data_IF_821306374308
#
_entry.id   IF_821306374308
#
_cell.length_a   1.000
_cell.length_b   1.000
_cell.length_c   1.000
_cell.angle_alpha   90.00
_cell.angle_beta   90.00
_cell.angle_gamma   90.00
#
_symmetry.space_group_name_H-M   'P 1'
#
loop_
_entity.id
_entity.type
_entity.pdbx_description
1 polymer ?
#
# COMPACT_ATOMS: atom_id res chain seq x y z
N UNK A 1 -7.49 11.46 -13.83
CA UNK A 1 -6.34 11.59 -14.60
C UNK A 1 -6.69 10.51 -15.70
N UNK A 2 -6.44 11.64 -16.85
CA UNK A 2 -6.09 10.27 -18.43
C UNK A 2 -5.02 9.93 -19.00
N UNK A 3 -4.86 8.72 -18.63
CA UNK A 3 -3.97 7.92 -19.84
C UNK A 3 -2.50 7.57 -20.14
N UNK A 4 -1.24 8.04 -19.40
CA UNK A 4 -0.42 7.99 -19.71
C UNK A 4 0.40 7.14 -18.83
N UNK A 5 -0.19 6.41 -17.45
CA UNK A 5 -0.01 5.58 -16.48
C UNK A 5 -0.75 4.75 -16.33
N UNK A 6 -1.22 3.84 -17.39
CA UNK A 6 -1.77 2.53 -17.52
C UNK A 6 -0.88 1.59 -17.23
N UNK A 7 -1.56 0.04 -16.20
CA UNK A 7 -0.31 -0.38 -15.35
C UNK A 7 0.12 -1.52 -16.61
N UNK A 8 -0.26 -2.09 -17.82
CA UNK A 8 -0.05 -2.82 -18.50
C UNK A 8 1.33 -1.80 -20.16
N UNK A 9 1.11 -0.72 -20.03
CA UNK A 9 1.94 0.67 -20.69
C UNK A 9 3.08 0.36 -19.93
N UNK A 10 2.96 0.67 -18.24
CA UNK A 10 3.92 0.91 -17.52
C UNK A 10 5.37 -0.07 -17.47
N UNK A 11 4.54 -1.27 -17.44
CA UNK A 11 4.57 -3.01 -17.05
C UNK A 11 5.52 -3.59 -18.77
N UNK A 12 5.33 -2.50 -19.80
CA UNK A 12 5.05 -2.87 -20.83
C UNK A 12 4.77 -4.42 -21.63
N UNK A 13 4.12 -5.01 -20.79
CA UNK A 13 3.08 -6.09 -20.91
C UNK A 13 1.68 -5.99 -20.47
N UNK A 14 0.18 -6.45 -21.14
CA UNK A 14 -1.01 -7.12 -20.72
C UNK A 14 -1.01 -8.17 -20.49
N UNK A 15 -0.31 -9.22 -19.98
CA UNK A 15 0.03 -10.50 -19.78
C UNK A 15 -0.94 -10.57 -18.54
N UNK A 16 -1.71 -11.28 -18.08
CA UNK A 16 -2.10 -11.60 -16.94
C UNK A 16 -1.97 -13.15 -16.14
N UNK A 17 -2.04 -13.67 -15.06
CA UNK A 17 -1.79 -13.07 -13.44
C UNK A 17 -0.37 -12.21 -14.01
N UNK A 18 0.08 -11.57 -13.14
CA UNK A 18 1.53 -10.29 -13.14
C UNK A 18 1.79 -10.91 -11.49
N UNK A 19 2.87 -11.33 -11.31
CA UNK A 19 3.76 -11.02 -9.75
C UNK A 19 5.00 -10.27 -9.42
N UNK A 20 4.58 -9.38 -8.58
CA UNK A 20 5.10 -8.79 -7.98
C UNK A 20 6.09 -8.96 -7.30
N UNK A 21 7.07 -9.35 -6.78
CA UNK A 21 8.17 -8.94 -5.60
C UNK A 21 8.34 -8.32 -5.06
N UNK A 22 8.14 -8.45 -3.59
CA UNK A 22 8.28 -7.22 -2.63
C UNK A 22 8.92 -8.34 -1.21
N UNK A 23 10.42 -7.50 -1.10
CA UNK A 23 11.19 -8.40 -0.42
C UNK A 23 10.45 -7.72 1.29
N UNK A 24 10.01 -6.56 1.41
CA UNK A 24 9.42 -6.03 2.20
C UNK A 24 8.02 -6.95 3.43
N UNK A 25 7.36 -7.53 2.42
CA UNK A 25 6.18 -8.43 3.18
C UNK A 25 6.79 -9.62 3.48
N UNK A 26 8.75 -9.87 3.63
CA UNK A 26 9.11 -11.52 4.59
C UNK A 26 9.02 -10.84 5.96
N UNK A 27 9.09 -9.15 6.47
CA UNK A 27 9.27 -8.73 7.82
C UNK A 27 8.03 -8.41 8.39
N UNK A 28 7.33 -9.43 8.33
CA UNK A 28 5.94 -10.18 9.23
C UNK A 28 6.26 -10.37 10.61
N UNK A 29 5.87 -9.24 11.58
CA UNK A 29 6.55 -9.46 13.20
C UNK A 29 7.37 -8.21 13.52
N UNK A 30 8.30 -7.93 12.50
CA UNK A 30 9.22 -6.44 12.84
C UNK A 30 8.51 -4.96 12.69
N UNK A 31 9.10 -3.94 13.81
CA UNK A 31 8.97 -2.78 13.95
C UNK A 31 8.73 -1.89 13.28
N UNK A 32 9.36 -2.37 11.79
CA UNK A 32 8.69 -1.56 10.40
C UNK A 32 8.52 -2.89 9.43
N UNK A 33 7.59 -2.00 8.77
CA UNK A 33 6.14 -3.13 8.30
C UNK A 33 5.93 -2.92 7.14
N UNK A 34 5.96 -1.54 6.31
CA UNK A 34 5.36 -1.37 5.35
C UNK A 34 5.27 -2.27 3.97
N UNK A 35 3.97 -2.92 4.45
CA UNK A 35 3.55 -4.53 3.56
C UNK A 35 2.80 -3.56 2.60
N UNK A 36 2.20 -2.63 3.02
CA UNK A 36 1.52 -1.64 1.65
C UNK A 36 2.34 -0.63 0.94
N UNK A 37 3.35 -0.80 0.98
CA UNK A 37 3.96 0.57 0.16
C UNK A 37 3.94 0.70 -1.07
N UNK A 38 3.57 -0.81 -1.90
CA UNK A 38 3.66 -0.89 -2.94
C UNK A 38 2.09 -0.33 -3.75
N UNK A 39 1.04 -0.24 -2.89
CA UNK A 39 0.15 0.38 -2.78
C UNK A 39 -0.34 1.80 -3.69
N UNK A 40 0.77 2.49 -3.06
CA UNK A 40 0.31 3.76 -3.88
C UNK A 40 0.90 3.67 -5.08
N UNK A 41 1.92 3.52 -5.63
CA UNK A 41 2.42 2.59 -7.41
C UNK A 41 1.23 2.48 -7.86
N UNK A 42 1.30 0.91 -7.61
CA UNK A 42 -0.07 0.70 -8.53
C UNK A 42 -1.22 0.95 -8.64
N UNK A 43 -1.46 2.30 -7.31
CA UNK A 43 -2.91 2.70 -7.28
C UNK A 43 -2.72 4.23 -9.02
N UNK A 44 -1.33 4.53 -8.74
CA UNK A 44 -1.37 5.91 -9.83
C UNK A 44 -1.10 5.04 -10.95
N UNK A 45 -1.19 3.21 -11.41
CA UNK A 45 -1.30 2.72 -12.52
C UNK A 45 -2.09 2.23 -12.58
N UNK A 46 -3.30 2.65 -11.93
CA UNK A 46 -4.85 2.38 -12.00
C UNK A 46 -5.50 1.39 -11.55
N UNK A 47 -4.63 0.78 -10.71
CA UNK A 47 -5.04 -0.20 -9.65
C UNK A 47 -6.08 0.47 -8.72
N UNK A 48 -6.95 0.26 -8.44
CA UNK A 48 -8.03 0.85 -7.51
C UNK A 48 -8.47 -0.10 -6.36
N UNK A 49 -8.59 -1.37 -6.51
CA UNK A 49 -9.56 -2.50 -5.63
C UNK A 49 -8.32 -2.92 -5.27
N UNK A 50 -8.07 -3.62 -4.22
CA UNK A 50 -6.83 -4.52 -3.17
C UNK A 50 -7.43 -5.41 -2.51
N UNK A 51 -6.78 -6.80 -2.94
CA UNK A 51 -7.14 -7.78 -1.57
C UNK A 51 -5.77 -7.81 -0.33
N UNK A 52 -5.89 -7.81 0.66
CA UNK A 52 -4.92 -7.83 1.31
C UNK A 52 -5.74 -8.39 2.81
N UNK A 53 -4.82 -8.53 4.26
CA UNK A 53 -5.28 -9.07 4.96
C UNK A 53 -5.64 -8.38 5.97
N UNK A 54 -6.81 -8.16 7.25
CA UNK A 54 -7.59 -7.39 8.03
C UNK A 54 -6.50 -6.86 8.44
N UNK A 55 -5.44 -7.87 9.22
CA UNK A 55 -4.52 -7.38 9.93
C UNK A 55 -3.59 -5.72 9.74
N UNK A 56 -3.40 -5.60 8.12
CA UNK A 56 -2.88 -4.27 7.54
C UNK A 56 -4.32 -3.18 7.01
N UNK A 57 -5.81 -4.04 7.24
CA UNK A 57 -6.60 -2.96 6.51
C UNK A 57 -7.83 -2.21 8.23
N UNK A 58 -7.12 -2.65 8.85
CA UNK A 58 -7.88 -2.01 9.96
C UNK A 58 -7.48 -0.49 10.73
N UNK A 59 -6.17 -0.30 9.93
CA UNK A 59 -5.52 0.55 11.03
C UNK A 59 -5.43 2.14 10.11
N UNK A 60 -4.99 2.02 8.93
CA UNK A 60 -5.09 3.62 8.11
C UNK A 60 -5.17 3.51 6.83
N UNK A 61 -5.51 4.21 5.95
CA UNK A 61 -5.44 4.01 4.29
C UNK A 61 -4.18 5.56 4.11
N UNK A 62 -3.18 5.82 3.74
CA UNK A 62 -2.46 6.75 3.17
C UNK A 62 -2.56 7.03 2.31
N UNK A 63 -3.17 6.34 1.10
CA UNK A 63 -4.04 6.71 -0.42
C UNK A 63 -5.02 6.21 0.02
N UNK A 64 -6.50 6.66 -0.73
CA UNK A 64 -7.59 6.05 -0.93
C UNK A 64 -7.85 4.72 -1.66
N UNK A 65 -8.40 3.89 -1.88
CA UNK A 65 -8.32 2.70 -2.50
C UNK A 65 -9.22 2.01 -1.91
N UNK A 66 -9.93 1.17 -2.77
CA UNK A 66 -10.71 -0.28 -2.22
C UNK A 66 -10.14 -1.09 -1.97
N UNK A 67 -10.51 -1.63 -0.77
CA UNK A 67 -10.07 -2.87 0.15
C UNK A 67 -11.68 -4.07 0.05
N UNK A 68 -10.97 -4.90 0.20
CA UNK A 68 -11.43 -6.31 0.09
C UNK A 68 -10.91 -7.28 0.91
N UNK A 69 -11.44 -7.95 2.13
CA UNK A 69 -11.00 -8.38 3.15
C UNK A 69 -10.93 -10.32 2.51
N UNK A 70 -9.67 -10.75 1.98
CA UNK A 70 -9.62 -12.16 1.53
C UNK A 70 -11.04 -13.37 1.84
N UNK A 71 -11.52 -13.30 2.90
CA UNK A 71 -12.64 -14.10 3.44
C UNK A 71 -13.71 -13.56 2.96
N UNK A 72 -13.63 -12.40 2.30
CA UNK A 72 -15.28 -11.98 1.71
C UNK A 72 -15.18 -11.80 0.11
N UNK A 73 -13.69 -12.26 -0.59
CA UNK A 73 -13.82 -12.12 -1.74
C UNK A 73 -14.98 -13.59 -2.52
N UNK A 74 -15.39 -12.61 -3.22
CA UNK A 74 -15.73 -13.71 -4.57
C UNK A 74 -15.24 -13.79 -6.06
N UNK A 75 -14.32 -14.42 -5.94
CA UNK A 75 -13.28 -14.51 -7.14
C UNK A 75 -14.19 -14.89 -8.76
N UNK A 76 -15.38 -15.02 -8.44
CA UNK A 76 -16.41 -14.52 -9.63
C UNK A 76 -16.84 -13.17 -9.92
N UNK A 77 -16.64 -12.63 -9.34
CA UNK A 77 -17.01 -11.34 -9.10
C UNK A 77 -16.30 -10.22 -9.21
N UNK A 78 -14.93 -10.71 -9.09
CA UNK A 78 -13.74 -9.46 -8.90
C UNK A 78 -13.58 -8.77 -10.18
N UNK A 79 -13.29 -7.68 -10.18
CA UNK A 79 -12.89 -6.33 -11.12
C UNK A 79 -11.64 -6.69 -11.68
N UNK A 80 -11.31 -6.23 -12.82
CA UNK A 80 -9.67 -6.00 -12.86
C UNK A 80 -9.69 -4.68 -13.92
N UNK A 81 -8.20 -3.87 -13.59
CA UNK A 81 -7.20 -4.48 -12.09
C UNK A 81 -7.56 -4.87 -11.01
N UNK A 82 -6.76 -6.00 -10.68
CA UNK A 82 -7.01 -5.76 -9.09
C UNK A 82 -5.33 -6.24 -8.29
N UNK A 83 -5.33 -5.54 -7.24
CA UNK A 83 -4.40 -5.58 -6.93
C UNK A 83 -4.39 -6.91 -5.38
N UNK A 84 -3.24 -7.76 -5.00
CA UNK A 84 -3.28 -8.65 -3.64
C UNK A 84 -2.06 -8.57 -3.90
N UNK A 85 -2.27 -8.35 -2.14
CA UNK A 85 -0.46 -8.36 -1.51
C UNK A 85 -0.92 -9.82 0.17
N UNK A 86 0.18 -10.50 -0.49
CA UNK A 86 -0.16 -11.97 0.15
C UNK A 86 1.17 -12.50 0.12
N UNK A 87 1.32 -12.80 1.81
CA UNK A 87 2.82 -13.55 2.15
C UNK A 87 3.21 -15.07 2.01
N UNK A 88 4.33 -15.41 1.71
CA UNK A 88 4.47 -17.03 1.45
C UNK A 88 3.44 -18.08 2.67
N UNK A 89 3.98 -17.71 4.24
CA UNK A 89 3.00 -18.22 5.15
C UNK A 89 1.52 -17.89 4.59
N UNK A 90 0.91 -17.04 4.06
CA UNK A 90 -0.45 -16.99 4.00
C UNK A 90 -0.81 -17.98 2.71
N UNK A 91 -0.04 -18.33 1.52
CA UNK A 91 0.14 -18.97 0.77
C UNK A 91 -0.23 -20.91 1.43
N UNK A 92 0.28 -21.06 2.34
CA UNK A 92 0.12 -22.24 3.34
C UNK A 92 -1.48 -22.74 3.45
N UNK A 93 -1.86 -24.06 3.42
CA UNK A 93 -2.73 -24.48 3.43
C UNK A 93 -2.99 -24.19 5.13
N UNK A 94 -4.11 -24.14 6.18
CA UNK A 94 -4.50 -23.61 7.15
C UNK A 94 -3.75 -24.81 7.95
N UNK A 95 -3.64 -25.50 8.06
CA UNK A 95 -3.13 -26.56 9.03
C UNK A 95 -1.61 -26.51 8.47
N UNK A 96 -0.87 -26.00 8.06
CA UNK A 96 0.64 -25.90 7.72
C UNK A 96 1.71 -24.19 8.59
N UNK A 97 0.60 -23.81 8.48
CA UNK A 97 0.66 -22.58 9.19
C UNK A 97 0.93 -22.34 10.75
N UNK A 98 2.28 -21.46 10.66
CA UNK A 98 2.18 -22.22 12.00
C UNK A 98 1.40 -21.39 13.51
N UNK A 99 1.37 -21.50 14.61
CA UNK A 99 0.72 -21.34 15.72
C UNK A 99 0.03 -20.01 15.94
N UNK A 100 1.31 -18.90 15.17
CA UNK A 100 0.75 -17.85 15.83
C UNK A 100 0.00 -16.59 14.38
N UNK A 101 -0.17 -17.47 13.49
CA UNK A 101 -0.53 -17.26 11.64
C UNK A 101 -2.25 -18.19 12.00
N UNK A 102 -2.99 -18.78 13.18
CA UNK A 102 -3.97 -19.67 12.79
C UNK A 102 -4.86 -18.70 12.31
N UNK A 103 -5.52 -18.99 11.25
CA UNK A 103 -6.62 -18.40 10.67
C UNK A 103 -6.57 -17.84 9.21
N UNK A 104 -5.22 -17.56 8.71
CA UNK A 104 -4.86 -16.38 7.83
C UNK A 104 -4.50 -17.15 6.40
N UNK A 105 -4.98 -18.16 6.43
CA UNK A 105 -4.81 -18.99 5.06
C UNK A 105 -5.34 -18.03 3.55
N UNK A 106 -4.67 -17.50 2.74
CA UNK A 106 -5.49 -17.01 1.71
C UNK A 106 -4.68 -17.69 0.40
N UNK A 107 -4.62 -18.94 0.49
CA UNK A 107 -4.12 -20.32 -0.38
C UNK A 107 -5.48 -20.38 -1.50
N UNK A 108 -6.80 -20.56 -1.19
CA UNK A 108 -7.74 -21.05 -1.91
C UNK A 108 -8.11 -19.62 -2.83
N UNK A 109 -8.41 -18.27 -1.97
CA UNK A 109 -8.93 -17.49 -2.99
C UNK A 109 -7.57 -16.96 -4.26
N UNK A 110 -6.61 -16.71 -3.32
CA UNK A 110 -5.15 -17.00 -4.27
C UNK A 110 -5.20 -17.64 -5.74
N UNK A 111 -5.27 -18.81 -5.39
CA UNK A 111 -5.59 -19.60 -6.26
C UNK A 111 -6.70 -19.66 -7.05
N UNK A 112 -7.47 -19.43 -6.91
CA UNK A 112 -9.15 -18.59 -7.73
C UNK A 112 -9.22 -17.64 -8.37
N UNK A 113 -8.40 -16.41 -7.97
CA UNK A 113 -8.05 -15.83 -8.27
C UNK A 113 -7.08 -15.86 -9.50
N UNK A 114 -6.10 -16.29 -9.66
CA UNK A 114 -5.27 -16.73 -10.75
C UNK A 114 -5.58 -17.57 -11.68
N UNK A 115 -6.54 -18.59 -11.37
CA UNK A 115 -6.93 -19.15 -12.22
C UNK A 115 -8.06 -18.50 -13.31
N UNK A 116 -8.59 -17.70 -12.34
CA UNK A 116 -10.18 -16.26 -13.29
C UNK A 116 -9.62 -15.63 -13.79
N UNK A 117 -8.22 -14.71 -13.63
CA UNK A 117 -7.00 -13.67 -13.97
C UNK A 117 -6.69 -14.14 -15.33
N UNK A 118 -6.10 -15.88 -15.67
CA UNK A 118 -5.93 -16.59 -16.74
C UNK A 118 -6.97 -16.52 -17.86
N UNK A 119 -8.04 -16.88 -17.21
CA UNK A 119 -9.61 -17.25 -18.11
C UNK A 119 -10.22 -16.14 -18.43
N UNK A 120 -9.46 -15.14 -17.64
CA UNK A 120 -10.30 -13.48 -18.62
C UNK A 120 -9.21 -12.26 -19.18
N UNK A 121 -8.60 -13.19 -20.13
CA UNK A 121 -7.87 -12.40 -20.84
C UNK A 121 -8.26 -11.06 -21.41
N UNK A 122 -7.63 -10.72 -21.25
CA UNK A 122 -8.20 -8.49 -21.72
C UNK A 122 -9.07 -8.39 -21.07
N UNK A 123 -9.60 -8.20 -20.11
CA UNK A 123 -10.35 -7.91 -18.47
C UNK A 123 -9.70 -7.23 -17.79
N UNK A 124 -7.76 -7.28 -17.94
CA UNK A 124 -7.15 -6.66 -17.11
C UNK A 124 -6.43 -7.36 -16.24
N UNK A 125 -5.49 -6.99 -15.57
CA UNK A 125 -4.35 -7.65 -15.02
C UNK A 125 -4.56 -7.37 -13.55
N UNK A 126 -4.34 -8.79 -13.12
CA UNK A 126 -4.88 -9.36 -11.64
C UNK A 126 -3.55 -9.50 -11.30
N UNK A 127 -2.73 -8.05 -9.54
CA UNK A 127 -1.49 -8.21 -9.89
C UNK A 127 -0.99 -8.83 -8.35
N UNK A 128 -0.63 -10.04 -8.39
CA UNK A 128 0.11 -10.89 -6.65
C UNK A 128 1.35 -9.99 -6.85
N UNK A 129 0.71 -9.03 -5.54
CA UNK A 129 2.37 -8.77 -4.79
C UNK A 129 2.88 -9.41 -3.23
N UNK A 130 3.84 -10.52 -3.78
CA UNK A 130 4.62 -11.03 -2.69
C UNK A 130 5.50 -11.28 -2.67
N UNK A 131 6.08 -12.06 -0.94
CA UNK A 131 7.44 -12.05 -0.76
C UNK A 131 8.52 -12.81 -1.20
N UNK A 132 8.06 -13.09 -1.84
CA UNK A 132 8.90 -14.34 -3.46
C UNK A 132 8.02 -14.07 -4.48
N UNK A 133 9.56 -14.07 -5.75
CA UNK A 133 9.25 -14.08 -6.97
C UNK A 133 8.69 -15.16 -7.23
N UNK A 134 8.52 -16.88 -6.69
CA UNK A 134 8.18 -18.07 -7.21
C UNK A 134 7.20 -18.46 -6.19
N UNK A 135 6.28 -17.66 -5.42
CA UNK A 135 4.83 -18.09 -4.87
C UNK A 135 4.32 -19.83 -5.30
N UNK A 136 4.45 -20.47 -3.88
CA UNK A 136 3.91 -21.92 -4.55
C UNK A 136 2.65 -21.93 -3.68
N UNK A 137 2.00 -22.93 -4.04
CA UNK A 137 0.65 -23.04 -3.12
C UNK A 137 0.39 -24.72 -3.19
N UNK A 138 1.03 -25.53 -2.19
CA UNK A 138 0.98 -26.60 -2.25
C UNK A 138 -0.36 -27.15 -2.09
N UNK A 139 -0.93 -26.86 -1.36
CA UNK A 139 -2.57 -27.42 -1.63
C UNK A 139 -3.67 -27.63 -2.65
N UNK A 140 -3.08 -26.60 -3.62
CA UNK A 140 -3.68 -26.33 -5.22
C UNK A 140 -2.53 -27.27 -6.13
N UNK A 141 -1.28 -26.54 -5.96
CA UNK A 141 -0.42 -27.04 -7.36
C UNK A 141 -0.57 -28.60 -7.71
N UNK A 142 -1.17 -28.93 -8.93
CA UNK A 142 -1.51 -30.36 -9.38
C UNK A 142 -0.13 -30.99 -9.13
N UNK A 143 1.32 -29.84 -9.73
CA UNK A 143 2.88 -30.71 -9.43
C UNK A 143 3.34 -30.20 -8.37
N UNK A 144 3.72 -31.25 -7.46
CA UNK A 144 4.65 -30.69 -6.19
C UNK A 144 6.44 -30.13 -6.24
N UNK A 145 6.23 -28.81 -6.32
CA UNK A 145 7.20 -28.21 -5.95
C UNK A 145 7.37 -27.42 -7.31
N UNK A 146 6.00 -26.93 -7.90
CA UNK A 146 6.06 -26.21 -9.27
C UNK A 146 4.89 -24.80 -8.21
N UNK A 147 6.26 -23.90 -8.94
CA UNK A 147 5.16 -22.08 -8.52
C UNK A 147 4.19 -21.93 -9.34
N UNK A 148 3.33 -21.18 -8.28
CA UNK A 148 2.13 -20.29 -9.13
C UNK A 148 2.27 -20.05 -10.20
N UNK A 149 3.51 -18.90 -10.60
CA UNK A 149 3.80 -18.25 -11.61
C UNK A 149 4.60 -19.31 -12.40
N UNK A 150 5.03 -20.24 -12.73
CA UNK A 150 5.10 -21.67 -13.36
C UNK A 150 3.63 -21.89 -14.15
N UNK A 151 2.66 -22.47 -13.29
CA UNK A 151 1.78 -23.13 -13.47
C UNK A 151 0.48 -21.77 -14.29
N UNK A 152 0.67 -20.56 -14.41
CA UNK A 152 -0.57 -19.60 -14.71
C UNK A 152 0.17 -19.08 -15.79
N UNK A 153 1.63 -19.11 -16.23
CA UNK A 153 2.95 -18.50 -16.79
C UNK A 153 2.61 -16.94 -16.70
N UNK A 154 3.14 -16.91 -15.38
CA UNK A 154 2.92 -15.13 -15.25
C UNK A 154 4.50 -14.60 -15.27
N UNK A 155 3.97 -13.36 -15.78
CA UNK A 155 5.05 -12.50 -15.65
C UNK A 155 5.37 -11.98 -14.10
N UNK A 156 6.73 -12.11 -14.12
CA UNK A 156 7.18 -11.76 -12.74
C UNK A 156 8.05 -10.47 -12.90
N UNK A 157 7.96 -9.14 -12.02
CA UNK A 157 8.86 -7.67 -11.48
C UNK A 157 9.07 -8.34 -10.24
N UNK A 158 10.48 -7.07 -9.84
CA UNK A 158 10.66 -6.47 -8.70
C UNK A 158 10.52 -5.37 -8.28
N UNK A 159 9.73 -5.26 -7.08
CA UNK A 159 8.77 -3.92 -6.92
C UNK A 159 10.22 -2.59 -6.37
N UNK A 160 11.35 -3.28 -6.38
CA UNK A 160 12.30 -2.48 -5.62
C UNK A 160 12.59 -1.63 -7.88
N UNK A 161 12.45 -2.81 -8.28
CA UNK A 161 13.21 -1.84 -10.09
C UNK A 161 11.97 -1.22 -10.39
N UNK A 162 10.65 -1.52 -10.72
CA UNK A 162 9.09 -1.13 -11.02
C UNK A 162 9.53 0.66 -10.41
N UNK A 163 9.65 0.43 -8.74
CA UNK A 163 9.10 1.97 -8.04
C UNK A 163 10.75 3.06 -8.32
N UNK A 164 12.19 2.16 -8.55
CA UNK A 164 12.85 3.37 -9.20
C UNK A 164 12.75 3.60 -11.05
N UNK A 165 12.55 2.68 -11.77
CA UNK A 165 11.87 3.29 -12.49
C UNK A 165 10.64 4.16 -12.74
N UNK A 166 9.73 4.16 -11.85
CA UNK A 166 8.85 4.80 -12.06
C UNK A 166 9.31 6.37 -11.26
N UNK A 167 9.66 6.53 -10.12
CA UNK A 167 10.18 7.75 -9.69
C UNK A 167 10.96 8.37 -10.22
N UNK A 168 12.27 7.87 -10.89
CA UNK A 168 13.05 8.41 -11.74
C UNK A 168 13.05 8.81 -13.29
N UNK A 169 11.27 8.70 -13.68
CA UNK A 169 11.21 9.03 -15.00
C UNK A 169 9.61 9.98 -14.86
N UNK A 170 8.84 10.09 -12.97
CA UNK A 170 7.68 10.87 -13.59
C UNK A 170 7.35 11.22 -12.26
N UNK A 171 8.76 11.57 -11.48
CA UNK A 171 8.58 12.28 -9.85
C UNK A 171 9.59 12.89 -9.55
N UNK A 172 9.36 14.23 -9.76
CA UNK A 172 10.59 15.41 -9.08
C UNK A 172 10.86 15.62 -7.84
N UNK A 173 11.11 14.21 -6.70
CA UNK A 173 11.39 14.05 -5.60
C UNK A 173 12.73 14.53 -5.07
N UNK A 174 12.53 15.39 -4.35
CA UNK A 174 13.34 15.93 -2.92
C UNK A 174 13.85 14.93 -2.20
N UNK A 175 13.40 13.86 -2.10
CA UNK A 175 13.47 12.66 -0.86
C UNK A 175 14.04 11.48 -2.03
N UNK A 176 15.48 10.98 -1.45
CA UNK A 176 16.15 10.18 -1.74
C UNK A 176 15.41 8.54 -1.60
N UNK A 177 15.71 8.03 -3.20
CA UNK A 177 15.05 6.65 -3.20
C UNK A 177 15.35 5.64 -1.72
N UNK A 178 16.71 5.62 -1.53
CA UNK A 178 17.16 5.02 -0.32
C UNK A 178 16.32 5.13 1.08
N UNK A 179 15.89 6.39 1.24
CA UNK A 179 14.70 6.54 2.51
C UNK A 179 13.84 5.99 2.49
N UNK A 180 12.50 5.98 1.40
CA UNK A 180 11.55 5.45 0.90
C UNK A 180 11.43 4.64 -0.33
N UNK A 181 10.72 3.73 -0.50
CA UNK A 181 10.12 3.12 -2.10
C UNK A 181 8.81 3.20 -2.11
N UNK A 182 8.08 4.32 -1.15
CA UNK A 182 6.92 4.10 -1.27
C UNK A 182 6.57 5.33 -2.17
N UNK A 183 5.63 5.68 -3.12
CA UNK A 183 5.60 6.36 -4.03
C UNK A 183 4.57 8.09 -3.39
N UNK A 184 3.75 7.34 -2.31
CA UNK A 184 2.86 8.60 -2.12
C UNK A 184 4.14 9.98 -1.22
N UNK A 185 5.11 8.98 -0.59
CA UNK A 185 6.03 10.34 -0.22
C UNK A 185 6.82 11.09 -0.97
N UNK A 186 7.03 10.76 -2.02
CA UNK A 186 7.77 11.50 -3.26
C UNK A 186 6.80 12.04 -3.96
N UNK A 187 5.44 11.61 -4.23
CA UNK A 187 4.36 12.90 -4.26
C UNK A 187 4.55 14.21 -3.85
N UNK A 188 4.03 13.77 -2.44
CA UNK A 188 4.47 14.93 -1.26
C UNK A 188 5.51 15.61 -1.30
N UNK A 189 6.80 14.98 -1.23
CA UNK A 189 8.32 15.87 -1.50
C UNK A 189 8.49 16.19 -2.95
N UNK A 190 8.12 15.96 -3.95
CA UNK A 190 7.63 16.52 -5.03
C UNK A 190 6.65 18.00 -5.25
N UNK A 191 5.56 17.98 -4.52
CA UNK A 191 4.69 19.38 -4.52
C UNK A 191 5.23 19.82 -3.46
N UNK A 192 5.88 19.80 -2.17
CA UNK A 192 6.29 20.29 -1.08
C UNK A 192 7.55 21.02 -1.44
N UNK A 193 8.67 20.73 -2.76
CA UNK A 193 9.64 21.00 -3.23
C UNK A 193 9.46 22.48 -4.06
N UNK A 194 8.12 22.02 -5.29
CA UNK A 194 7.42 23.38 -6.23
C UNK A 194 7.01 24.35 -5.40
N UNK A 195 6.50 24.19 -3.94
CA UNK A 195 6.17 25.51 -3.34
C UNK A 195 7.03 25.94 -2.01
N UNK A 196 8.33 25.42 -2.39
CA UNK A 196 9.53 25.63 -1.06
C UNK A 196 8.90 25.51 -0.11
N UNK A 197 8.51 24.18 0.10
CA UNK A 197 8.34 23.78 1.89
C UNK A 197 9.08 22.77 1.83
N UNK A 198 9.42 22.04 3.17
CA UNK A 198 10.33 21.24 3.64
C UNK A 198 10.07 19.99 2.83
N UNK A 199 10.76 19.55 2.30
CA UNK A 199 10.99 17.93 1.54
C UNK A 199 11.59 16.98 1.27
N UNK A 200 12.92 16.95 2.41
CA UNK A 200 14.27 16.22 1.84
C UNK A 200 13.92 14.98 2.85
N UNK A 201 13.54 14.84 3.84
CA UNK A 201 13.19 13.83 4.82
C UNK A 201 11.75 13.28 5.10
N UNK A 202 11.45 12.45 5.78
CA UNK A 202 10.27 11.92 5.69
C UNK A 202 9.56 12.74 6.62
N UNK A 203 9.76 12.92 8.35
CA UNK A 203 9.59 13.84 8.91
C UNK A 203 9.35 15.58 8.46
N UNK A 204 9.63 16.01 6.97
CA UNK A 204 10.18 17.39 6.77
C UNK A 204 8.76 17.11 6.02
N UNK A 205 8.40 16.08 5.69
CA UNK A 205 7.10 16.00 4.87
C UNK A 205 5.39 16.51 5.72
N UNK A 206 5.77 16.03 7.03
CA UNK A 206 4.59 16.18 7.78
C UNK A 206 4.95 17.68 8.79
N UNK A 207 5.42 18.21 8.29
CA UNK A 207 5.94 19.98 8.96
C UNK A 207 4.37 20.90 8.73
N UNK A 208 3.43 20.55 9.53
CA UNK A 208 2.36 20.81 8.81
C UNK A 208 1.94 22.51 8.65
N UNK A 209 2.87 23.22 9.53
CA UNK A 209 2.99 24.51 9.78
C UNK A 209 3.20 25.50 8.05
N UNK A 210 4.24 24.22 7.28
CA UNK A 210 5.17 24.58 6.62
C UNK A 210 4.47 23.96 4.98
N UNK A 211 3.53 23.01 5.09
CA UNK A 211 2.30 22.29 4.26
C UNK A 211 1.91 22.73 3.31
N UNK A 212 1.93 23.15 2.19
CA UNK A 212 1.23 23.18 0.86
C UNK A 212 -0.26 23.13 1.20
N UNK A 213 -1.49 23.98 1.57
CA UNK A 213 -2.88 23.85 1.28
C UNK A 213 -3.18 22.40 -0.01
N UNK A 214 -2.38 22.69 -1.11
CA UNK A 214 -2.68 21.60 -1.81
C UNK A 214 -2.22 20.01 -2.09
N UNK A 215 -1.08 19.66 -0.47
CA UNK A 215 -0.27 18.50 -0.48
C UNK A 215 -1.57 17.43 0.04
N UNK A 216 -1.09 16.48 -0.77
CA UNK A 216 -1.68 15.10 -0.36
C UNK A 216 -0.92 14.94 1.22
N UNK A 217 -0.23 15.31 1.72
CA UNK A 217 0.27 15.23 3.50
C UNK A 217 -1.13 15.50 4.22
N UNK A 218 -2.09 16.26 3.56
CA UNK A 218 -3.36 16.63 4.52
C UNK A 218 -4.05 15.34 4.71
N UNK A 219 -4.16 14.69 4.20
CA UNK A 219 -5.06 13.28 3.36
C UNK A 219 -5.44 11.93 4.12
N UNK A 220 -3.86 11.96 5.38
CA UNK A 220 -3.82 11.07 6.46
C UNK A 220 -4.81 11.90 7.50
N UNK A 221 -4.60 13.24 7.85
CA UNK A 221 -5.45 13.76 8.84
C UNK A 221 -7.19 13.84 8.76
N UNK A 222 -7.41 13.89 7.61
CA UNK A 222 -8.92 14.00 7.17
C UNK A 222 -9.07 12.58 7.24
N UNK A 223 -8.84 11.14 6.82
CA UNK A 223 -9.00 10.42 7.42
C UNK A 223 -8.89 9.61 8.63
N UNK A 224 -8.00 10.19 10.01
CA UNK A 224 -8.44 9.66 11.01
C UNK A 224 -9.68 10.36 11.82
N UNK A 225 -10.08 11.51 10.92
CA UNK A 225 -10.88 12.33 11.39
C UNK A 225 -12.39 11.47 11.45
N UNK A 226 -12.51 10.99 9.76
CA UNK A 226 -13.21 10.58 9.51
C UNK A 226 -13.96 9.33 10.05
N UNK A 227 -12.78 8.52 10.19
CA UNK A 227 -12.84 6.84 10.42
C UNK A 227 -12.65 6.63 11.81
N UNK A 228 -12.22 7.54 12.79
CA UNK A 228 -11.45 6.83 13.93
C UNK A 228 -11.83 7.90 15.73
N UNK A 229 -12.51 8.78 15.40
CA UNK A 229 -12.84 9.91 16.22
C UNK A 229 -13.68 9.21 17.65
N UNK A 230 -14.08 7.58 17.51
CA UNK A 230 -15.53 7.14 18.53
C UNK A 230 -14.99 6.42 19.70
N UNK A 231 -13.72 6.24 19.80
CA UNK A 231 -13.55 5.14 20.70
C UNK A 231 -11.69 5.19 21.56
N UNK A 232 -11.15 5.43 21.42
CA UNK A 232 -9.68 5.84 21.50
C UNK A 232 -9.34 7.18 21.86
N UNK A 233 -9.31 7.60 23.29
CA UNK A 233 -8.65 8.87 23.48
C UNK A 233 -7.49 8.41 24.10
N UNK A 234 -7.47 7.66 25.18
CA UNK A 234 -6.36 7.62 26.09
C UNK A 234 -5.11 6.38 25.17
N UNK A 235 -5.29 5.98 24.17
CA UNK A 235 -4.25 5.34 23.35
C UNK A 235 -4.06 5.82 21.88
N UNK A 236 -4.35 6.98 22.03
CA UNK A 236 -4.22 7.65 20.41
C UNK A 236 -3.12 7.41 19.39
N UNK A 237 -2.29 7.81 20.33
CA UNK A 237 -0.51 7.73 19.92
C UNK A 237 -0.08 6.55 19.30
N UNK A 238 -0.34 5.90 20.16
CA UNK A 238 -0.11 4.20 19.82
C UNK A 238 -0.98 3.46 18.50
N UNK A 239 -2.02 4.20 18.61
CA UNK A 239 -3.04 4.02 17.14
C UNK A 239 -2.30 4.38 15.97
N UNK A 240 -2.06 5.63 16.27
CA UNK A 240 -1.77 6.37 14.48
C UNK A 240 -0.24 5.79 14.12
N UNK A 241 0.49 5.05 15.22
CA UNK A 241 1.73 4.62 15.56
C UNK A 241 1.79 3.75 14.81
N UNK A 242 1.05 2.64 15.19
CA UNK A 242 0.83 0.96 14.27
C UNK A 242 -0.30 1.02 13.16
N UNK A 243 -0.63 2.26 12.71
CA UNK A 243 -1.72 2.61 11.74
C UNK A 243 -0.59 2.88 10.79
N UNK A 244 0.47 3.61 10.87
CA UNK A 244 1.74 4.20 10.12
C UNK A 244 3.02 3.28 9.65
N UNK A 245 2.46 1.99 10.34
CA UNK A 245 3.88 0.73 10.89
C UNK A 245 3.53 0.35 9.02
N UNK A 246 2.29 0.30 8.77
CA UNK A 246 2.12 -0.58 7.39
C UNK A 246 2.27 -0.04 6.25
N UNK A 247 2.82 1.42 6.32
CA UNK A 247 3.22 2.12 5.11
C UNK A 247 4.54 2.92 4.88
N UNK A 248 5.27 2.95 6.40
CA UNK A 248 6.66 3.37 6.50
C UNK A 248 7.64 2.26 6.65
N UNK A 249 8.44 2.15 5.43
CA UNK A 249 9.96 1.64 5.45
C UNK A 249 10.88 1.70 6.78
N UNK A 250 11.29 2.81 6.78
CA UNK A 250 12.22 3.62 8.21
C UNK A 250 11.88 4.69 8.28
N UNK A 251 12.22 4.96 9.61
CA UNK A 251 12.44 6.69 10.19
C UNK A 251 11.80 6.64 11.12
N UNK A 252 11.46 7.82 11.95
CA UNK A 252 11.02 7.87 13.27
C UNK A 252 9.64 8.19 13.24
N UNK A 253 9.03 7.03 12.60
CA UNK A 253 7.35 6.86 12.72
C UNK A 253 6.69 7.38 13.58
N UNK A 254 7.18 7.23 14.80
CA UNK A 254 6.86 7.98 15.87
C UNK A 254 6.96 9.74 15.86
N UNK A 255 7.49 10.32 15.19
CA UNK A 255 7.95 11.68 15.04
C UNK A 255 6.96 12.05 14.34
N UNK A 256 6.42 11.28 13.03
CA UNK A 256 5.51 11.56 12.44
C UNK A 256 4.08 11.39 12.60
N UNK A 257 3.83 10.42 13.99
CA UNK A 257 2.77 10.29 14.15
C UNK A 257 2.58 11.11 15.40
N UNK A 258 3.59 11.55 16.16
CA UNK A 258 3.12 12.93 16.97
C UNK A 258 3.32 14.09 16.59
N UNK A 259 3.74 14.49 15.10
CA UNK A 259 3.47 15.61 14.16
C UNK A 259 1.94 15.77 13.73
N UNK A 260 1.37 14.87 13.47
CA UNK A 260 -0.30 14.37 12.79
C UNK A 260 -1.34 14.46 14.04
N UNK A 261 -0.90 14.06 15.50
CA UNK A 261 -1.63 14.19 16.56
C UNK A 261 -1.27 15.81 16.92
N UNK A 262 -0.19 16.51 17.03
CA UNK A 262 -0.07 17.62 17.34
C UNK A 262 -1.05 18.14 16.39
N UNK A 263 -1.38 18.20 15.22
CA UNK A 263 -1.86 18.98 14.79
C UNK A 263 -3.22 18.82 14.41
N UNK A 264 -3.66 17.18 14.78
CA UNK A 264 -5.30 16.83 15.04
C UNK A 264 -5.50 17.79 16.67
N UNK A 265 -5.55 17.96 17.37
CA UNK A 265 -4.92 18.50 18.70
C UNK A 265 -5.42 19.99 18.34
N UNK A 266 -4.71 20.56 17.64
CA UNK A 266 -4.68 22.15 17.11
C UNK A 266 -5.93 22.47 16.99
N UNK A 267 -6.36 21.40 16.10
CA UNK A 267 -7.56 21.67 15.56
C UNK A 267 -8.84 20.84 16.25
N UNK A 268 -8.51 20.56 17.09
CA UNK A 268 -9.57 20.16 18.16
C UNK A 268 -10.06 19.08 17.74
N UNK A 269 -9.63 17.76 16.68
CA UNK A 269 -10.07 16.92 16.19
C UNK A 269 -11.49 17.11 15.10
N UNK A 270 -11.61 18.41 15.00
CA UNK A 270 -12.72 18.70 13.89
C UNK A 270 -11.86 18.98 12.34
N UNK A 271 -12.90 18.79 11.88
CA UNK A 271 -12.57 18.63 10.43
C UNK A 271 -12.54 20.04 9.51
N UNK A 272 -13.77 20.78 9.52
CA UNK A 272 -13.61 22.20 9.92
C UNK A 272 -12.77 22.99 10.37
N UNK A 273 -11.98 22.97 11.32
CA UNK A 273 -10.83 23.88 12.02
C UNK A 273 -9.92 23.18 11.41
N UNK A 274 -9.18 21.79 10.84
CA UNK A 274 -8.40 21.09 10.37
C UNK A 274 -8.26 22.21 8.92
N UNK A 275 -9.56 22.43 8.16
CA UNK A 275 -10.14 22.63 6.24
C UNK A 275 -9.59 24.17 6.84
N UNK A 276 -9.66 24.88 8.15
CA UNK A 276 -9.30 26.26 7.80
C UNK A 276 -7.83 26.38 8.24
N UNK A 277 -7.27 25.88 9.02
CA UNK A 277 -6.11 25.65 9.27
C UNK A 277 -5.11 24.99 7.99
N UNK A 278 -5.49 24.41 7.01
CA UNK A 278 -4.70 23.61 6.07
C UNK A 278 -5.11 25.68 5.05
N UNK A 279 -5.95 26.09 4.90
CA UNK A 279 -6.02 26.98 4.04
C UNK A 279 -5.48 28.34 4.57
N UNK A 280 -5.40 28.68 5.84
CA UNK A 280 -4.70 29.78 6.73
C UNK A 280 -3.19 30.30 5.85
N UNK A 281 -3.33 31.16 5.22
CA UNK A 281 -2.02 31.99 4.63
C UNK A 281 -1.13 32.74 5.52
N UNK A 282 -1.82 33.03 6.60
CA UNK A 282 -0.34 33.00 7.99
C UNK A 282 0.15 32.60 9.07
N UNK A 283 0.29 31.30 8.34
CA UNK A 283 0.90 30.28 8.91
C UNK A 283 2.29 30.24 8.76
#
# INVERSE_FOLDING_TARGET
>A
MTGENDLSTFLGTSESPVIVYDEHLKKRGQQERAQLRSIPLLYELGVEEFVYDDLWAREFRLVEHGYTDPNDVSPADVSFPLGHIVTTPQLLPRHEQEFDYEGISQADVTWELLRVANERIGDGQYVLVTDTDAPEIPSRTPVKGRSAADQFNAVTFDYLDLVQEYVSNHVDSALPLDYTKNVFFHRVSEHHSKHGAPASTLPELFEYDEAPAGSPVWDPLYYFLEHDLQDILDEYEEHVMEALRSWIERGDTGKIARRMIATLHRCDFDAELLAEYQNDTNR
#
